data_IF_198533420091
#
_entry.id   IF_198533420091
#
_cell.length_a   1.000
_cell.length_b   1.000
_cell.length_c   1.000
_cell.angle_alpha   90.00
_cell.angle_beta   90.00
_cell.angle_gamma   90.00
#
_symmetry.space_group_name_H-M   'P 1'
#
loop_
_entity.id
_entity.type
_entity.pdbx_description
1 polymer ?
#
# COMPACT_ATOMS: atom_id res chain seq x y z
N UNK A 1 -0.25 -16.13 -2.68
CA UNK A 1 0.76 -15.18 -3.24
C UNK A 1 2.05 -15.25 -2.12
N UNK A 2 3.52 -15.91 -2.51
CA UNK A 2 3.95 -16.33 -1.65
C UNK A 2 5.07 -14.73 -1.48
N UNK A 3 4.66 -13.46 -0.71
CA UNK A 3 4.93 -11.99 -0.46
C UNK A 3 7.04 -12.09 0.18
N UNK A 4 7.78 -11.72 -0.05
CA UNK A 4 8.94 -11.87 0.90
C UNK A 4 8.96 -10.26 1.34
N UNK A 5 9.49 -10.10 2.08
CA UNK A 5 10.30 -8.76 2.27
C UNK A 5 10.83 -7.61 1.46
N UNK A 6 11.94 -8.21 0.37
CA UNK A 6 12.65 -7.98 -0.49
C UNK A 6 11.73 -7.57 -1.54
N UNK A 7 10.73 -8.42 -2.03
CA UNK A 7 9.98 -8.24 -2.39
C UNK A 7 8.81 -6.52 -2.30
N UNK A 8 8.47 -7.04 -1.47
CA UNK A 8 7.68 -5.86 -0.69
C UNK A 8 8.37 -4.66 -0.82
N UNK A 9 9.72 -4.87 0.06
CA UNK A 9 10.29 -3.02 0.20
C UNK A 9 10.86 -2.55 -1.57
N UNK A 10 11.25 -3.46 -2.55
CA UNK A 10 11.03 -3.01 -3.55
C UNK A 10 9.89 -2.51 -4.15
N UNK A 11 8.79 -2.97 -3.78
CA UNK A 11 7.43 -2.51 -4.58
C UNK A 11 6.87 -1.22 -3.56
N UNK A 12 7.49 -1.30 -2.28
CA UNK A 12 6.65 0.19 -1.64
C UNK A 12 7.44 1.31 -2.16
N UNK A 13 8.94 1.09 -2.22
CA UNK A 13 10.29 1.97 -2.65
C UNK A 13 9.71 2.42 -4.15
N UNK A 14 9.19 1.66 -4.70
CA UNK A 14 8.87 1.52 -6.60
C UNK A 14 7.49 2.72 -6.15
N UNK A 15 6.32 2.71 -5.50
CA UNK A 15 5.11 3.45 -4.52
C UNK A 15 5.39 4.51 -4.28
N UNK A 16 6.38 4.61 -3.79
CA UNK A 16 6.83 5.74 -2.47
C UNK A 16 7.18 6.98 -3.95
N UNK A 17 8.61 6.36 -4.83
CA UNK A 17 9.34 7.02 -6.13
C UNK A 17 8.44 7.57 -7.13
N UNK A 18 6.85 7.08 -7.63
CA UNK A 18 5.98 7.00 -7.91
C UNK A 18 5.11 8.11 -7.73
N UNK A 19 4.96 7.88 -6.44
CA UNK A 19 4.29 9.21 -5.61
C UNK A 19 4.90 10.37 -5.91
N UNK A 20 5.94 10.55 -5.77
CA UNK A 20 6.89 11.91 -5.71
C UNK A 20 7.16 12.50 -7.10
N UNK A 21 7.23 11.62 -8.11
CA UNK A 21 7.41 12.18 -9.43
C UNK A 21 6.31 12.06 -10.10
N UNK A 22 4.95 11.67 -9.84
CA UNK A 22 3.68 11.78 -10.14
C UNK A 22 2.52 13.28 -9.51
N UNK A 23 3.17 13.50 -8.01
CA UNK A 23 2.40 13.34 -6.99
C UNK A 23 1.18 13.04 -6.62
N UNK A 24 0.74 12.25 -6.81
CA UNK A 24 -0.21 10.77 -6.86
C UNK A 24 0.17 9.35 -7.25
N UNK A 25 -0.71 8.17 -6.12
CA UNK A 25 -0.85 7.19 -6.64
C UNK A 25 -1.83 6.17 -6.27
N UNK A 26 -2.47 5.79 -7.22
CA UNK A 26 -4.14 4.88 -7.07
C UNK A 26 -3.87 3.42 -6.18
N UNK A 27 -4.48 3.24 -5.26
CA UNK A 27 -4.30 1.84 -4.40
C UNK A 27 -4.55 0.89 -5.22
N UNK A 28 -5.17 1.24 -6.75
CA UNK A 28 -4.98 -0.16 -7.56
C UNK A 28 -4.10 -0.20 -8.42
N UNK A 29 -3.07 1.06 -8.74
CA UNK A 29 -1.84 1.11 -8.89
C UNK A 29 -1.03 0.32 -8.07
N UNK A 30 -1.09 -0.15 -7.05
CA UNK A 30 -0.28 -0.73 -6.16
C UNK A 30 -0.88 -2.18 -5.88
N UNK A 31 -1.86 -2.46 -5.85
CA UNK A 31 -2.42 -3.72 -6.36
C UNK A 31 -1.93 -4.44 -7.13
N UNK A 32 -2.19 -3.26 -8.31
CA UNK A 32 -1.44 -4.19 -9.74
C UNK A 32 0.12 -4.76 -9.25
N UNK A 33 0.90 -3.92 -9.06
CA UNK A 33 2.11 -4.61 -8.63
C UNK A 33 2.24 -5.15 -7.80
N UNK A 34 1.49 -5.51 -6.71
CA UNK A 34 1.23 -6.27 -6.05
C UNK A 34 1.21 -7.82 -6.24
N UNK A 35 0.20 -7.73 -7.76
CA UNK A 35 -0.56 -8.90 -8.16
C UNK A 35 -2.17 -9.13 -7.83
N UNK A 36 -2.57 -8.27 -6.76
CA UNK A 36 -3.75 -8.51 -5.85
C UNK A 36 -4.43 -7.42 -7.07
N UNK A 37 -5.89 -8.02 -7.03
CA UNK A 37 -7.02 -7.90 -7.74
C UNK A 37 -7.36 -6.25 -7.23
N UNK A 38 -7.50 -5.75 -8.60
CA UNK A 38 -8.12 -4.12 -8.43
C UNK A 38 -9.76 -4.37 -7.70
N UNK A 39 -9.74 -2.85 -7.32
CA UNK A 39 -11.27 -2.98 -6.56
C UNK A 39 -12.00 -1.50 -7.05
N UNK A 40 -13.38 -1.32 -7.34
CA UNK A 40 -13.86 -0.54 -7.63
C UNK A 40 -13.36 1.16 -6.51
N UNK A 41 -13.22 0.76 -5.17
CA UNK A 41 -12.81 1.49 -4.33
C UNK A 41 -11.37 2.29 -4.90
N UNK A 42 -10.41 1.21 -5.11
CA UNK A 42 -9.09 1.14 -5.55
C UNK A 42 -8.75 2.70 -6.97
N UNK A 43 -9.66 2.79 -7.24
CA UNK A 43 -10.44 3.77 -8.43
C UNK A 43 -10.02 4.97 -8.06
N UNK A 44 -10.26 5.40 -6.90
CA UNK A 44 -10.47 6.59 -6.07
C UNK A 44 -9.49 6.59 -4.63
N UNK A 45 -9.16 5.76 -4.28
CA UNK A 45 -8.50 5.34 -3.34
C UNK A 45 -7.08 5.51 -3.59
N UNK A 46 -6.15 6.15 -2.53
CA UNK A 46 -4.71 6.44 -3.01
C UNK A 46 -3.91 7.37 -2.30
N UNK A 47 -2.67 7.79 -2.20
CA UNK A 47 -2.30 8.80 -1.89
C UNK A 47 -1.72 9.93 -3.03
N UNK A 48 -1.64 11.32 -2.13
CA UNK A 48 -1.14 12.34 -2.25
C UNK A 48 0.16 12.91 -2.20
N UNK A 49 0.78 13.43 -2.49
CA UNK A 49 2.05 14.07 -1.87
C UNK A 49 1.71 15.43 -2.30
N UNK A 50 1.19 16.32 -0.71
CA UNK A 50 1.17 17.70 -0.65
C UNK A 50 1.79 18.32 0.39
N UNK A 51 2.84 18.10 0.03
CA UNK A 51 3.97 18.72 1.80
C UNK A 51 3.89 19.93 2.57
N UNK A 52 3.32 20.93 1.15
CA UNK A 52 3.01 22.21 1.57
C UNK A 52 2.15 23.05 1.61
N UNK A 53 0.87 21.95 1.69
CA UNK A 53 -0.63 21.84 1.78
C UNK A 53 -0.59 22.14 3.21
N UNK A 54 -1.06 23.14 4.08
CA UNK A 54 -2.06 23.15 5.34
C UNK A 54 -2.64 22.48 6.08
N UNK A 55 -3.67 21.79 4.63
CA UNK A 55 -4.95 21.20 4.81
C UNK A 55 -4.96 19.72 4.44
N UNK A 56 -3.75 19.23 4.40
CA UNK A 56 -2.93 18.09 4.11
C UNK A 56 -3.24 17.56 5.36
N UNK A 57 -3.42 16.30 5.41
CA UNK A 57 -3.88 15.02 6.77
C UNK A 57 -2.91 13.98 6.59
N UNK A 58 -2.70 13.47 5.39
CA UNK A 58 -2.36 12.41 4.99
C UNK A 58 -0.89 12.16 5.46
N UNK A 59 0.12 11.01 5.12
CA UNK A 59 1.39 10.81 5.62
C UNK A 59 2.61 10.89 5.01
N UNK A 60 2.05 11.53 3.39
CA UNK A 60 3.09 11.77 2.45
C UNK A 60 3.92 10.85 1.97
N UNK A 61 3.73 9.64 2.39
CA UNK A 61 4.28 8.26 1.68
C UNK A 61 3.63 6.89 1.69
N UNK A 62 3.67 6.52 1.15
CA UNK A 62 3.32 4.40 0.72
C UNK A 62 3.56 3.93 1.82
N UNK A 63 2.77 3.21 2.82
CA UNK A 63 3.05 2.23 3.62
C UNK A 63 2.12 1.36 3.47
N UNK A 64 3.27 0.22 3.24
CA UNK A 64 2.21 -1.23 2.68
C UNK A 64 1.98 -1.77 4.60
N UNK A 65 2.01 -1.39 5.67
CA UNK A 65 2.21 -1.89 6.98
C UNK A 65 2.13 -3.46 6.99
N UNK A 66 3.23 -3.65 6.87
CA UNK A 66 3.73 -5.23 6.53
C UNK A 66 3.72 -5.97 8.14
N UNK A 67 2.92 -6.84 8.25
CA UNK A 67 3.05 -7.27 9.15
C UNK A 67 3.34 -9.14 9.04
N UNK A 68 4.18 -9.34 10.62
CA UNK A 68 4.54 -10.86 9.96
C UNK A 68 3.55 -11.39 11.29
N UNK A 69 2.09 -12.28 11.16
CA UNK A 69 1.54 -12.99 12.00
C UNK A 69 1.99 -14.78 12.14
N UNK A 70 1.57 -15.28 13.01
CA UNK A 70 1.85 -17.20 13.24
C UNK A 70 0.70 -17.69 12.90
N UNK A 71 0.76 -18.38 12.04
CA UNK A 71 -0.88 -19.39 12.41
C UNK A 71 -1.04 -20.36 12.65
N UNK A 72 -1.98 -21.04 13.09
CA UNK A 72 -2.25 -22.61 13.64
C UNK A 72 -2.64 -23.58 12.31
N UNK A 73 -1.93 -23.95 11.75
CA UNK A 73 -1.91 -25.07 10.54
C UNK A 73 -2.87 -26.57 11.27
N UNK A 74 -3.87 -26.64 10.26
CA UNK A 74 -4.28 -28.59 10.81
C UNK A 74 -4.04 -29.46 11.17
N UNK A 75 -2.64 -29.75 11.36
CA UNK A 75 -1.37 -30.61 11.68
C UNK A 75 -1.17 -30.26 12.98
N UNK A 76 -1.59 -29.31 13.39
CA UNK A 76 -1.12 -29.00 14.83
C UNK A 76 0.31 -28.12 14.79
N UNK A 77 0.55 -27.61 13.61
CA UNK A 77 2.06 -26.86 13.62
C UNK A 77 1.21 -25.19 13.53
N UNK A 78 2.73 -24.46 13.56
CA UNK A 78 2.60 -23.16 12.91
C UNK A 78 3.30 -22.65 11.71
N UNK A 79 2.31 -21.91 10.82
CA UNK A 79 3.03 -21.14 9.67
C UNK A 79 3.08 -19.77 10.22
N UNK A 80 3.80 -19.22 9.02
CA UNK A 80 4.42 -17.47 9.13
C UNK A 80 3.45 -17.20 7.87
N UNK A 81 2.64 -16.14 8.18
CA UNK A 81 1.73 -15.20 7.11
C UNK A 81 1.82 -13.51 7.14
N UNK A 82 2.22 -13.13 6.39
CA UNK A 82 2.12 -11.89 5.85
C UNK A 82 0.83 -10.85 5.60
N UNK A 83 0.75 -10.10 6.48
CA UNK A 83 -0.42 -9.31 6.24
C UNK A 83 0.07 -7.54 5.52
N UNK A 84 -0.73 -7.34 5.06
CA UNK A 84 -0.49 -5.78 4.50
C UNK A 84 -1.49 -5.22 5.18
N UNK A 85 -1.16 -3.92 5.54
CA UNK A 85 -2.21 -2.87 5.89
C UNK A 85 -1.85 -1.42 5.43
N UNK A 86 -2.26 -0.61 4.33
CA UNK A 86 -2.49 0.08 3.95
C UNK A 86 -2.27 1.06 4.46
N UNK A 87 -1.51 2.60 4.36
CA UNK A 87 -1.75 3.48 5.24
C UNK A 87 -2.69 4.87 3.78
N UNK A 88 -3.68 4.70 2.98
CA UNK A 88 -4.34 5.44 1.96
C UNK A 88 -4.99 6.65 2.72
N UNK A 89 -4.26 7.91 1.79
CA UNK A 89 -5.12 8.85 2.39
C UNK A 89 -6.60 9.03 2.03
N UNK A 90 -7.52 7.83 1.60
CA UNK A 90 -8.66 7.59 1.14
C UNK A 90 -8.84 8.31 -0.10
N UNK A 91 -10.12 9.25 -0.37
CA UNK A 91 -10.62 9.32 -1.72
C UNK A 91 -9.47 10.69 -1.98
N UNK A 92 -8.61 10.24 -3.26
CA UNK A 92 -7.48 11.39 -3.49
C UNK A 92 -8.07 12.59 -4.68
N UNK A 93 -9.33 12.05 -5.29
CA UNK A 93 -9.70 13.04 -6.27
C UNK A 93 -10.64 14.09 -5.83
N UNK A 94 -10.53 14.08 -4.24
CA UNK A 94 -11.07 15.12 -4.02
C UNK A 94 -9.57 16.06 -3.19
N UNK A 95 -8.99 15.46 -3.27
CA UNK A 95 -7.44 16.21 -2.49
C UNK A 95 -6.69 16.48 -3.67
N UNK A 96 -6.64 16.37 -4.97
CA UNK A 96 -6.05 16.56 -6.26
C UNK A 96 -6.28 18.00 -6.78
#
# INVERSE_FOLDING_TARGET
HDYNMMFLRAKEAWANDKLKADGFIYLNDVYYELGISKTKAGQIVGWVDKPNDPDYRGDGFVDFGVKTVMRETADGGYEESILLDFNPDGNILDLM
#
